data_IF_031245927653
#
_entry.id   IF_031245927653
#
_cell.length_a   1.000
_cell.length_b   1.000
_cell.length_c   1.000
_cell.angle_alpha   90.00
_cell.angle_beta   90.00
_cell.angle_gamma   90.00
#
_symmetry.space_group_name_H-M   'P 1'
#
loop_
_entity.id
_entity.type
_entity.pdbx_description
1 polymer ?
#
# COMPACT_ATOMS: atom_id res chain seq x y z
N UNK A 1 -21.44 -5.40 4.16
CA UNK A 1 -20.31 -5.56 3.36
C UNK A 1 -19.11 -4.88 3.07
N UNK A 2 -18.11 -4.98 1.94
CA UNK A 2 -16.92 -4.34 1.97
C UNK A 2 -17.10 -3.29 0.81
N UNK A 3 -16.80 -1.85 1.07
CA UNK A 3 -16.62 -0.96 0.17
C UNK A 3 -15.21 -1.08 -0.17
N UNK A 4 -14.82 -1.42 -1.72
CA UNK A 4 -13.37 -0.93 -1.76
C UNK A 4 -12.47 0.22 -1.60
N UNK A 5 -13.47 1.60 -1.98
CA UNK A 5 -12.93 2.86 -1.96
C UNK A 5 -12.48 3.01 -0.26
N UNK A 6 -13.40 2.58 0.78
CA UNK A 6 -13.22 3.11 1.89
C UNK A 6 -12.15 2.44 2.54
N UNK A 7 -11.73 0.87 1.93
CA UNK A 7 -10.38 -0.12 2.33
C UNK A 7 -9.63 1.02 2.00
N UNK A 8 -9.48 1.32 0.50
CA UNK A 8 -8.12 2.17 -0.63
C UNK A 8 -7.90 2.85 0.97
N UNK A 9 -9.04 3.72 1.51
CA UNK A 9 -8.94 5.11 2.23
C UNK A 9 -7.94 4.56 3.39
N UNK A 10 -8.85 3.41 4.00
CA UNK A 10 -7.86 2.91 5.21
C UNK A 10 -6.32 2.23 4.90
N UNK A 11 -6.38 2.10 3.82
CA UNK A 11 -4.53 1.71 3.79
C UNK A 11 -4.22 2.39 3.32
N UNK A 12 -4.14 3.71 2.54
CA UNK A 12 -3.51 4.86 2.15
C UNK A 12 -3.16 5.51 3.87
N UNK A 13 -4.05 5.36 4.74
CA UNK A 13 -4.25 6.26 5.77
C UNK A 13 -2.86 5.37 6.90
N UNK A 14 -3.02 4.43 6.64
CA UNK A 14 -2.11 3.32 7.20
C UNK A 14 -0.72 3.31 7.13
N UNK A 15 -0.41 3.36 5.38
CA UNK A 15 0.77 3.86 4.97
C UNK A 15 1.81 5.20 6.12
N UNK A 16 0.86 5.96 6.76
CA UNK A 16 1.70 6.97 7.63
C UNK A 16 2.26 6.52 9.14
N UNK A 17 1.59 5.36 8.98
CA UNK A 17 2.26 4.54 10.20
C UNK A 17 3.74 3.61 10.38
N UNK A 18 3.65 3.72 8.81
CA UNK A 18 4.75 3.01 8.74
C UNK A 18 6.27 4.09 8.76
N UNK A 19 7.21 2.83 9.03
CA UNK A 19 8.69 3.22 9.05
C UNK A 19 9.46 3.63 7.40
N UNK A 20 10.39 4.55 7.27
CA UNK A 20 10.72 4.72 6.27
C UNK A 20 12.02 3.59 5.90
N UNK A 21 11.58 3.29 4.84
CA UNK A 21 12.29 1.59 4.11
C UNK A 21 11.54 0.06 4.63
N UNK A 22 10.64 0.11 5.35
CA UNK A 22 9.78 -0.74 5.47
C UNK A 22 8.76 -1.33 3.89
N UNK A 23 8.98 -2.89 3.84
CA UNK A 23 8.33 -3.21 2.52
C UNK A 23 7.50 -3.81 3.28
N UNK A 24 6.39 -3.74 2.59
CA UNK A 24 5.00 -4.42 3.17
C UNK A 24 4.15 -4.72 1.95
N UNK A 25 3.01 -5.17 2.06
CA UNK A 25 1.79 -6.05 1.47
C UNK A 25 0.87 -5.04 2.11
N UNK A 26 0.13 -5.05 0.92
CA UNK A 26 -1.37 -4.48 1.23
C UNK A 26 -2.53 -5.38 2.02
N UNK A 27 -2.01 -6.23 2.44
CA UNK A 27 -2.89 -7.08 3.45
C UNK A 27 -2.39 -6.99 4.74
N UNK A 28 -1.01 -6.20 4.68
CA UNK A 28 -0.14 -5.88 6.21
C UNK A 28 -0.64 -4.59 7.16
N UNK A 29 -1.51 -3.95 6.03
CA UNK A 29 -2.07 -2.76 6.49
C UNK A 29 -3.68 -3.14 7.14
N UNK A 30 -3.93 -3.71 7.09
CA UNK A 30 -4.78 -4.40 7.59
C UNK A 30 -4.82 -5.50 8.79
N UNK A 31 -5.50 -5.36 10.11
CA UNK A 31 -5.44 -6.73 11.13
C UNK A 31 -5.48 -7.47 10.21
N UNK A 32 -5.04 -8.74 10.83
CA UNK A 32 -4.90 -10.07 9.67
C UNK A 32 -6.74 -10.78 9.59
N UNK A 33 -7.30 -10.58 10.94
CA UNK A 33 -9.09 -11.42 11.22
C UNK A 33 -9.80 -10.61 10.16
N UNK A 34 -9.75 -8.87 10.26
CA UNK A 34 -10.10 -8.41 9.52
C UNK A 34 -10.03 -8.66 7.42
N UNK A 35 -8.49 -8.79 7.46
CA UNK A 35 -8.52 -8.93 6.23
C UNK A 35 -8.78 -10.69 5.50
N UNK A 36 -9.07 -11.30 6.33
CA UNK A 36 -9.43 -12.89 6.43
C UNK A 36 -10.97 -12.79 6.31
N UNK A 37 -11.53 -11.58 6.37
CA UNK A 37 -13.58 -11.38 6.17
C UNK A 37 -13.64 -10.55 4.83
N UNK A 38 -12.60 -9.99 3.72
CA UNK A 38 -12.60 -9.39 3.35
C UNK A 38 -12.99 -10.39 1.80
N UNK A 39 -13.78 -10.39 1.01
CA UNK A 39 -13.79 -11.49 -0.01
C UNK A 39 -12.63 -11.67 -0.82
N UNK A 40 -12.17 -12.01 -1.49
CA UNK A 40 -10.83 -12.49 -2.09
C UNK A 40 -11.28 -11.78 -3.59
N UNK A 41 -12.46 -11.46 -4.33
CA UNK A 41 -12.55 -10.44 -5.04
C UNK A 41 -12.22 -8.85 -4.47
N UNK A 42 -12.87 -8.52 -3.70
CA UNK A 42 -12.76 -7.24 -3.27
C UNK A 42 -11.03 -7.06 -2.73
N UNK A 43 -10.38 -8.43 -2.17
CA UNK A 43 -8.97 -7.88 -2.20
C UNK A 43 -8.35 -7.78 -3.32
N UNK A 44 -8.71 -8.75 -4.87
CA UNK A 44 -7.83 -8.16 -5.83
C UNK A 44 -8.32 -7.09 -5.80
N UNK A 45 -9.64 -6.51 -5.97
CA UNK A 45 -9.72 -5.10 -6.33
C UNK A 45 -9.15 -3.88 -5.95
N UNK A 46 -8.66 -4.42 -4.57
CA UNK A 46 -8.22 -3.13 -3.14
C UNK A 46 -6.67 -2.97 -3.91
N UNK A 47 -6.20 -4.31 -4.53
CA UNK A 47 -4.37 -4.35 -5.23
C UNK A 47 -4.73 -3.55 -6.13
N UNK A 48 -5.06 -3.52 -7.05
CA UNK A 48 -5.75 -3.00 -8.21
C UNK A 48 -5.41 -1.37 -8.35
N UNK A 49 -6.44 -1.28 -7.56
CA UNK A 49 -7.00 0.24 -6.74
C UNK A 49 -5.21 0.95 -5.81
N UNK A 50 -4.83 0.47 -5.22
CA UNK A 50 -4.04 0.33 -4.11
C UNK A 50 -2.72 0.84 -5.01
N UNK A 51 -2.14 0.40 -5.99
CA UNK A 51 -1.31 0.52 -7.42
C UNK A 51 -1.51 1.63 -8.05
N UNK A 52 -2.87 1.65 -8.43
CA UNK A 52 -2.89 2.53 -9.47
C UNK A 52 -3.01 3.96 -8.68
N UNK A 53 -3.40 3.95 -7.26
CA UNK A 53 -3.08 4.93 -6.63
C UNK A 53 -1.59 5.27 -6.30
N UNK A 54 -0.73 4.46 -6.21
CA UNK A 54 0.34 4.65 -6.01
C UNK A 54 1.38 5.29 -7.03
N UNK A 55 0.73 4.72 -8.60
CA UNK A 55 1.57 5.57 -9.29
C UNK A 55 1.35 6.69 -9.72
N UNK A 56 0.24 7.04 -9.51
CA UNK A 56 -0.39 8.28 -9.46
C UNK A 56 0.13 9.51 -9.21
N UNK A 57 0.54 9.10 -7.39
CA UNK A 57 0.87 10.15 -6.69
C UNK A 57 2.81 10.08 -6.36
N UNK A 58 3.09 11.15 -6.38
CA UNK A 58 4.59 11.33 -6.19
C UNK A 58 4.78 10.82 -4.80
N UNK A 59 4.31 9.71 -4.31
CA UNK A 59 4.16 9.43 -3.21
C UNK A 59 5.91 8.62 -2.83
N UNK A 60 5.80 8.28 -1.52
CA UNK A 60 7.00 8.05 -0.84
C UNK A 60 7.00 6.63 -0.57
N UNK A 61 5.59 6.18 -0.93
CA UNK A 61 5.70 4.59 -1.54
C UNK A 61 5.77 4.10 -3.07
N UNK A 62 6.56 3.51 -2.98
CA UNK A 62 6.78 2.28 -4.14
C UNK A 62 6.58 0.80 -4.48
N UNK A 63 6.00 0.32 -5.54
CA UNK A 63 5.93 -0.81 -5.96
C UNK A 63 7.00 -1.50 -6.02
N UNK A 64 7.71 -2.66 -5.46
CA UNK A 64 8.75 -3.33 -6.00
C UNK A 64 8.42 -5.09 -6.11
N UNK A 65 9.48 -5.22 -6.49
CA UNK A 65 9.38 -7.07 -7.02
C UNK A 65 8.47 -7.39 -6.30
N UNK A 66 7.71 -8.66 -6.99
CA UNK A 66 6.39 -9.66 -6.01
C UNK A 66 7.09 -10.59 -5.09
N UNK A 67 6.33 -11.21 -4.72
CA UNK A 67 6.76 -12.53 -3.98
C UNK A 67 6.87 -13.49 -4.42
N UNK A 68 7.37 -14.56 -4.15
CA UNK A 68 7.65 -15.71 -5.16
C UNK A 68 5.77 -16.36 -5.59
N UNK A 69 5.06 -15.64 -3.78
CA UNK A 69 3.83 -16.55 -4.42
C UNK A 69 2.86 -15.29 -5.05
N UNK A 70 3.45 -14.75 -5.97
CA UNK A 70 3.44 -13.71 -6.82
C UNK A 70 2.58 -11.95 -6.22
N UNK A 71 2.53 -12.06 -5.19
CA UNK A 71 1.88 -10.40 -4.47
C UNK A 71 2.88 -9.61 -4.47
N UNK A 72 2.10 -8.35 -4.48
CA UNK A 72 2.92 -6.92 -4.89
C UNK A 72 3.32 -6.81 -3.35
N UNK A 73 4.48 -6.51 -3.61
CA UNK A 73 5.27 -5.70 -2.89
C UNK A 73 5.29 -4.78 -2.20
N UNK A 74 5.81 -3.33 -1.51
CA UNK A 74 5.72 -2.28 -1.77
C UNK A 74 6.79 -1.64 -0.67
N UNK A 75 7.31 -0.83 -0.66
CA UNK A 75 8.10 -0.17 0.46
C UNK A 75 8.25 1.45 0.10
N UNK A 76 7.82 1.65 1.50
CA UNK A 76 8.13 3.17 1.94
C UNK A 76 9.71 3.93 1.84
N UNK A 77 9.38 5.09 1.20
CA UNK A 77 10.53 5.48 1.19
C UNK A 77 10.55 6.89 1.91
N UNK A 78 12.07 7.36 1.78
CA UNK A 78 11.88 8.69 2.19
C UNK A 78 11.30 9.97 1.37
N UNK A 79 10.71 10.58 2.02
CA UNK A 79 9.91 12.13 1.21
C UNK A 79 11.68 12.88 0.22
N UNK A 80 11.30 12.75 -0.87
CA UNK A 80 12.50 13.19 -1.61
C UNK A 80 12.21 14.84 -1.41
N UNK A 81 11.48 15.56 -0.91
CA UNK A 81 11.88 16.72 -1.02
C UNK A 81 12.59 17.64 -0.49
N UNK A 82 12.76 16.57 0.93
CA UNK A 82 13.71 17.17 1.54
C UNK A 82 15.58 17.33 0.56
N UNK A 83 15.44 16.01 -0.32
CA UNK A 83 16.74 15.80 -0.67
C UNK A 83 16.84 16.88 -1.71
N UNK A 84 16.41 17.63 -2.50
CA UNK A 84 15.89 18.68 -3.56
C UNK A 84 15.93 19.73 -2.76
N UNK A 85 15.88 19.99 -1.43
CA UNK A 85 16.43 21.47 -0.54
C UNK A 85 17.53 21.54 -0.42
N UNK A 86 17.90 20.79 -0.57
CA UNK A 86 19.54 20.57 -0.09
C UNK A 86 20.51 21.40 -1.03
N UNK A 87 20.19 21.02 -2.05
CA UNK A 87 21.01 21.40 -3.34
C UNK A 87 20.32 22.66 -3.80
#
# INVERSE_FOLDING_TARGET
>A
MFDVNKLLDEAIKETDNLNDGEVFLVKDLFKGYFWNRIPRRTRLLLGIFFLNHIQKTNGIIKPIEKTSSNQQRYQKTKDNTSITSIT
#
